data_IF_961585534216
#
_entry.id   IF_961585534216
#
_cell.length_a   1.000
_cell.length_b   1.000
_cell.length_c   1.000
_cell.angle_alpha   90.00
_cell.angle_beta   90.00
_cell.angle_gamma   90.00
#
_symmetry.space_group_name_H-M   'P 1'
#
loop_
_entity.id
_entity.type
_entity.pdbx_description
1 polymer ?
#
# COMPACT_ATOMS: atom_id res chain seq x y z
N UNK A 1 -14.06 3.56 -9.25
CA UNK A 1 -13.86 2.26 -8.74
C UNK A 1 -14.64 2.22 -7.71
N UNK A 2 -16.24 0.83 -7.56
CA UNK A 2 -16.90 0.84 -7.01
C UNK A 2 -17.11 0.70 -5.30
N UNK A 3 -15.87 -0.05 -4.95
CA UNK A 3 -15.34 -0.39 -3.96
C UNK A 3 -14.06 -1.88 -4.22
N UNK A 4 -13.36 -2.49 -3.13
CA UNK A 4 -13.41 -3.69 -3.46
C UNK A 4 -14.27 -4.86 -2.73
N UNK A 5 -14.12 -5.78 -3.80
CA UNK A 5 -14.96 -6.42 -4.35
C UNK A 5 -15.08 -7.47 -2.75
N UNK A 6 -16.40 -8.24 -2.14
CA UNK A 6 -16.34 -8.79 -1.24
C UNK A 6 -15.94 -8.47 0.12
N UNK A 7 -15.22 -7.24 0.09
CA UNK A 7 -14.92 -6.83 1.08
C UNK A 7 -15.79 -5.37 1.25
N UNK A 8 -16.42 -4.89 2.17
CA UNK A 8 -17.26 -3.93 2.72
C UNK A 8 -16.74 -3.40 3.75
N UNK A 9 -16.05 -3.60 4.51
CA UNK A 9 -15.14 -2.79 5.50
C UNK A 9 -13.92 -2.13 4.85
N UNK A 10 -13.37 -2.87 3.75
CA UNK A 10 -12.05 -2.22 3.44
C UNK A 10 -12.74 -1.19 2.45
N UNK A 11 -14.10 -1.11 1.83
CA UNK A 11 -14.32 0.16 1.20
C UNK A 11 -14.86 0.85 1.89
N UNK A 12 -15.39 0.76 2.99
CA UNK A 12 -15.92 1.99 3.69
C UNK A 12 -14.29 2.88 4.53
N UNK A 13 -13.58 1.59 5.02
CA UNK A 13 -12.59 2.80 5.77
C UNK A 13 -11.89 3.33 4.39
N UNK A 14 -11.56 3.21 3.29
CA UNK A 14 -11.28 3.59 1.74
C UNK A 14 -11.70 4.87 1.57
N UNK A 15 -12.71 4.63 1.92
CA UNK A 15 -14.18 6.23 1.37
C UNK A 15 -14.48 6.83 2.62
N UNK A 16 -13.41 6.52 4.11
CA UNK A 16 -13.88 7.12 5.06
C UNK A 16 -13.65 8.72 5.15
N UNK A 17 -14.85 9.30 5.37
CA UNK A 17 -14.98 10.95 5.22
C UNK A 17 -15.35 11.77 3.58
N UNK A 18 -15.90 10.62 3.27
CA UNK A 18 -16.48 10.96 1.64
C UNK A 18 -15.22 11.34 0.64
N UNK A 19 -13.96 11.13 0.77
CA UNK A 19 -13.51 10.85 0.11
C UNK A 19 -12.52 9.76 -0.30
N UNK A 20 -11.88 9.32 -1.53
CA UNK A 20 -11.39 8.18 -1.59
C UNK A 20 -9.82 8.10 -0.79
N UNK A 21 -9.54 7.47 0.12
CA UNK A 21 -7.72 7.20 0.35
C UNK A 21 -6.57 6.70 -0.23
N UNK A 22 -5.80 7.01 -1.53
CA UNK A 22 -5.36 6.24 -2.24
C UNK A 22 -4.39 5.40 -1.42
N UNK A 23 -3.63 5.80 0.07
CA UNK A 23 -2.53 5.53 0.89
C UNK A 23 -1.34 6.14 0.14
N UNK A 24 -1.14 6.97 -1.08
CA UNK A 24 -0.24 7.54 -1.30
C UNK A 24 0.35 8.55 -0.40
N UNK A 25 1.51 9.02 -0.52
CA UNK A 25 2.25 10.67 0.13
C UNK A 25 2.47 10.92 -1.03
N UNK A 26 1.64 12.37 -0.83
CA UNK A 26 2.28 13.44 -1.78
C UNK A 26 2.84 15.00 -1.42
N UNK A 27 3.64 15.17 -1.92
CA UNK A 27 3.82 16.96 -1.65
C UNK A 27 3.11 17.81 -2.42
N UNK A 28 2.83 18.78 -2.04
CA UNK A 28 2.46 19.88 -2.94
C UNK A 28 3.34 21.57 -2.83
N UNK A 29 3.90 21.65 -4.22
CA UNK A 29 4.54 23.04 -4.39
C UNK A 29 3.97 24.05 -4.39
N UNK A 30 4.33 25.83 -4.42
CA UNK A 30 3.81 26.68 -4.11
C UNK A 30 3.59 27.08 -5.67
N UNK A 31 3.71 26.33 -6.77
CA UNK A 31 3.28 26.54 -8.32
C UNK A 31 1.93 25.10 -8.40
N UNK A 32 1.82 24.61 -6.89
CA UNK A 32 0.70 23.41 -7.25
C UNK A 32 0.99 22.02 -7.97
N UNK A 33 2.20 21.42 -8.08
CA UNK A 33 2.49 20.35 -8.50
C UNK A 33 2.48 19.26 -7.82
N UNK A 34 2.46 18.18 -7.79
CA UNK A 34 2.47 17.10 -6.82
C UNK A 34 3.30 16.52 -6.87
N UNK A 35 4.46 15.95 -6.27
CA UNK A 35 5.45 15.21 -6.06
C UNK A 35 5.05 14.03 -5.65
N UNK A 36 5.03 13.01 -5.82
CA UNK A 36 4.95 11.82 -5.29
C UNK A 36 6.35 10.91 -3.99
N UNK A 37 6.03 11.29 -2.94
CA UNK A 37 6.84 11.13 -2.05
C UNK A 37 7.08 9.27 -1.74
N UNK A 38 5.54 8.39 -1.35
CA UNK A 38 5.78 7.14 -0.76
C UNK A 38 4.48 6.54 -1.18
N UNK A 39 4.48 5.78 0.20
CA UNK A 39 3.22 5.32 0.80
C UNK A 39 2.77 5.69 2.40
N UNK A 40 1.91 5.18 2.68
CA UNK A 40 1.33 5.76 4.27
C UNK A 40 0.81 4.24 4.47
N UNK A 41 1.44 3.01 3.93
CA UNK A 41 1.27 1.68 4.16
C UNK A 41 2.82 1.10 3.92
N UNK A 42 3.22 -0.10 4.30
CA UNK A 42 3.99 -0.92 3.89
C UNK A 42 4.52 -1.01 2.53
N UNK A 43 3.13 -1.06 1.99
CA UNK A 43 3.35 -1.37 0.55
C UNK A 43 4.47 -0.51 -0.68
N UNK A 44 5.14 -1.23 -1.13
CA UNK A 44 5.95 0.06 -1.94
C UNK A 44 6.02 -0.58 -3.15
N UNK A 45 6.91 0.67 -3.97
CA UNK A 45 6.93 0.14 -5.44
C UNK A 45 8.91 -0.24 -5.59
N UNK A 46 8.67 -1.20 -6.67
CA UNK A 46 10.15 -2.12 -6.75
C UNK A 46 9.87 -1.77 -8.86
N UNK A 47 10.78 -0.90 -9.71
CA UNK A 47 10.45 -1.28 -11.32
C UNK A 47 9.13 -1.24 -11.58
N UNK A 48 8.15 -0.26 -11.06
CA UNK A 48 6.68 -0.49 -11.77
C UNK A 48 5.69 -1.71 -10.80
N UNK A 49 6.81 -2.27 -10.02
CA UNK A 49 5.61 -3.31 -9.44
C UNK A 49 5.21 -2.65 -8.19
N UNK A 50 3.55 -2.87 -7.63
CA UNK A 50 3.73 -2.81 -6.49
C UNK A 50 3.35 -4.15 -5.86
N UNK A 51 4.44 -4.36 -4.83
CA UNK A 51 4.55 -5.51 -3.74
C UNK A 51 4.51 -5.13 -2.78
N UNK A 52 4.01 -6.25 -2.10
CA UNK A 52 3.40 -6.56 -0.36
C UNK A 52 4.71 -7.06 0.29
N UNK A 53 5.08 -6.49 1.25
CA UNK A 53 5.91 -7.24 2.39
C UNK A 53 5.33 -8.34 2.36
N UNK A 54 4.35 -8.28 3.24
CA UNK A 54 3.70 -9.56 3.54
C UNK A 54 3.71 -10.61 2.71
N UNK A 55 3.60 -10.48 1.66
CA UNK A 55 3.32 -12.17 0.44
C UNK A 55 4.93 -12.56 0.17
N UNK A 56 5.99 -11.70 0.48
CA UNK A 56 7.45 -11.59 0.39
C UNK A 56 7.78 -11.88 1.83
N UNK A 57 7.21 -11.92 2.94
CA UNK A 57 7.64 -12.29 4.41
C UNK A 57 7.07 -13.82 4.29
N UNK A 58 6.07 -14.47 3.84
CA UNK A 58 4.88 -15.31 3.81
C UNK A 58 5.69 -16.43 3.07
N UNK A 59 6.35 -15.97 2.14
CA UNK A 59 7.06 -16.68 1.01
C UNK A 59 8.68 -17.22 1.56
N UNK A 60 9.12 -16.09 2.40
CA UNK A 60 10.28 -16.74 2.83
C UNK A 60 10.23 -17.08 4.20
N UNK A 61 9.31 -17.06 4.73
CA UNK A 61 8.75 -18.13 6.09
C UNK A 61 8.82 -19.57 5.96
N UNK A 62 8.62 -19.84 4.47
CA UNK A 62 8.26 -21.47 3.69
C UNK A 62 9.92 -22.04 3.45
N UNK A 63 10.46 -21.41 3.67
CA UNK A 63 11.79 -21.91 3.82
C UNK A 63 12.49 -22.31 4.94
N UNK A 64 12.82 -23.37 5.41
CA UNK A 64 13.00 -24.13 6.56
C UNK A 64 14.33 -23.50 7.31
N UNK A 65 15.02 -22.82 6.73
CA UNK A 65 16.61 -22.63 7.18
C UNK A 65 15.72 -20.65 7.64
N UNK A 66 14.62 -19.97 7.57
CA UNK A 66 14.23 -18.77 7.74
C UNK A 66 13.54 -19.22 8.84
N UNK A 67 13.28 -18.43 10.21
CA UNK A 67 12.91 -18.67 11.67
C UNK A 67 12.22 -17.51 11.47
N UNK A 68 12.04 -16.25 11.00
CA UNK A 68 11.56 -14.60 10.79
C UNK A 68 12.26 -13.85 9.85
N UNK A 69 11.35 -13.38 9.01
CA UNK A 69 11.05 -11.97 8.18
C UNK A 69 11.22 -10.91 8.43
N UNK A 70 11.45 -10.11 7.91
CA UNK A 70 10.69 -8.43 7.27
C UNK A 70 11.49 -7.95 6.43
N UNK A 71 10.69 -7.51 5.42
CA UNK A 71 10.97 -7.06 4.34
C UNK A 71 10.23 -5.64 3.91
#
# INVERSE_FOLDING_TARGET
>A
MRGYHGDQERTSAATAGGYYRTGDIGARDEDGYLTYVGRADDVFKASDYKISPFELESALLEHPAVAEAAV
#
